data_IF_529901915686
#
_entry.id   IF_529901915686
#
_cell.length_a   1.000
_cell.length_b   1.000
_cell.length_c   1.000
_cell.angle_alpha   90.00
_cell.angle_beta   90.00
_cell.angle_gamma   90.00
#
_symmetry.space_group_name_H-M   'P 1'
#
loop_
_entity.id
_entity.type
_entity.pdbx_description
1 polymer ?
2 non-polymer ?
3 water ?
#
# COMPACT_ATOMS: atom_id res chain seq x y z
N UNK A 2 18.23 3.76 -29.64
CA UNK A 2 16.86 3.53 -30.07
C UNK A 2 16.00 3.02 -28.93
N UNK A 3 14.72 3.37 -28.97
CA UNK A 3 13.76 2.94 -27.96
C UNK A 3 12.36 3.03 -28.50
N UNK A 4 11.40 2.56 -27.71
CA UNK A 4 10.00 2.63 -28.07
C UNK A 4 9.16 3.06 -26.87
N UNK A 5 9.55 4.17 -26.26
CA UNK A 5 8.77 4.73 -25.17
C UNK A 5 7.75 5.73 -25.73
N UNK A 6 6.49 5.57 -25.37
CA UNK A 6 5.43 6.43 -25.90
C UNK A 6 4.69 7.17 -24.80
N UNK A 7 3.94 8.19 -25.18
CA UNK A 7 2.95 8.80 -24.30
C UNK A 7 1.58 8.21 -24.61
N UNK A 8 0.85 7.76 -23.59
CA UNK A 8 -0.43 7.12 -23.82
C UNK A 8 -1.27 6.91 -22.57
N UNK A 9 -2.18 5.94 -22.63
CA UNK A 9 -3.13 5.69 -21.54
C UNK A 9 -2.87 4.36 -20.82
N UNK A 10 -3.48 4.20 -19.64
CA UNK A 10 -3.18 3.07 -18.76
C UNK A 10 -3.39 1.70 -19.40
N UNK A 11 -4.38 1.58 -20.28
CA UNK A 11 -4.67 0.30 -20.92
C UNK A 11 -3.54 -0.12 -21.86
N UNK A 12 -2.91 0.87 -22.49
CA UNK A 12 -1.79 0.61 -23.39
C UNK A 12 -0.56 0.16 -22.62
N UNK A 13 -0.36 0.77 -21.45
CA UNK A 13 0.74 0.37 -20.58
C UNK A 13 0.50 -1.06 -20.09
N UNK A 14 -0.74 -1.37 -19.74
CA UNK A 14 -1.10 -2.71 -19.29
C UNK A 14 -0.78 -3.76 -20.35
N UNK A 15 -1.10 -3.46 -21.60
CA UNK A 15 -0.84 -4.40 -22.68
C UNK A 15 0.65 -4.66 -22.86
N UNK A 16 1.44 -3.60 -22.82
CA UNK A 16 2.89 -3.73 -22.93
C UNK A 16 3.49 -4.48 -21.75
N UNK A 17 3.03 -4.17 -20.53
CA UNK A 17 3.54 -4.80 -19.31
C UNK A 17 3.41 -6.32 -19.36
N UNK A 18 2.34 -6.81 -19.97
CA UNK A 18 2.13 -8.24 -20.09
C UNK A 18 3.27 -8.91 -20.88
N UNK A 19 3.93 -8.16 -21.75
CA UNK A 19 5.05 -8.71 -22.52
C UNK A 19 6.34 -8.74 -21.69
N UNK A 20 6.32 -8.09 -20.54
CA UNK A 20 7.48 -8.10 -19.65
C UNK A 20 7.43 -9.32 -18.72
N UNK A 21 6.24 -9.89 -18.56
CA UNK A 21 6.01 -11.02 -17.65
C UNK A 21 6.51 -10.73 -16.24
N UNK A 31 17.75 -14.29 -20.14
CA UNK A 31 18.76 -14.29 -21.18
C UNK A 31 19.75 -13.15 -20.96
N UNK A 32 20.68 -12.97 -21.91
CA UNK A 32 21.66 -11.87 -21.81
C UNK A 32 20.96 -10.54 -21.60
N UNK A 33 21.53 -9.70 -20.76
CA UNK A 33 20.88 -8.44 -20.38
C UNK A 33 21.12 -7.35 -21.41
N UNK A 34 20.02 -6.69 -21.80
CA UNK A 34 20.04 -5.74 -22.90
C UNK A 34 19.96 -4.32 -22.38
N UNK A 35 19.87 -3.37 -23.31
CA UNK A 35 19.52 -1.99 -22.93
C UNK A 35 18.21 -1.57 -23.59
N UNK A 36 17.33 -2.53 -23.80
CA UNK A 36 16.04 -2.27 -24.43
C UNK A 36 15.24 -1.25 -23.63
N UNK A 37 14.66 -0.27 -24.32
CA UNK A 37 14.00 0.82 -23.66
C UNK A 37 12.62 0.95 -24.25
N UNK A 38 11.62 0.64 -23.44
CA UNK A 38 10.24 0.69 -23.91
C UNK A 38 9.32 1.01 -22.75
N UNK A 39 8.15 1.55 -23.05
CA UNK A 39 7.27 1.89 -21.97
C UNK A 39 6.21 2.87 -22.41
N UNK A 40 5.38 3.27 -21.45
CA UNK A 40 4.32 4.24 -21.67
C UNK A 40 4.27 5.21 -20.52
N UNK A 41 4.34 6.51 -20.85
CA UNK A 41 4.21 7.55 -19.84
C UNK A 41 2.77 8.10 -19.90
N UNK A 42 2.15 8.28 -18.73
CA UNK A 42 0.71 8.55 -18.64
C UNK A 42 0.39 10.00 -18.35
N UNK A 43 1.43 10.79 -18.08
CA UNK A 43 1.26 12.22 -17.85
C UNK A 43 2.20 13.01 -18.74
N UNK A 44 1.76 14.18 -19.17
CA UNK A 44 2.55 15.01 -20.06
C UNK A 44 3.78 15.56 -19.34
N UNK A 45 3.78 15.48 -18.01
CA UNK A 45 4.88 15.97 -17.20
C UNK A 45 6.15 15.11 -17.30
N UNK A 46 5.98 13.86 -17.74
CA UNK A 46 7.11 12.96 -18.01
C UNK A 46 7.17 12.75 -19.52
N UNK A 47 8.26 13.17 -20.14
CA UNK A 47 8.33 13.26 -21.61
C UNK A 47 9.40 12.40 -22.26
N UNK A 48 8.99 11.43 -23.09
CA UNK A 48 10.00 10.71 -23.87
C UNK A 48 10.72 11.69 -24.80
N UNK A 49 11.98 11.42 -25.09
CA UNK A 49 12.73 12.21 -26.06
C UNK A 49 13.14 11.26 -27.17
N UNK A 50 12.59 11.50 -28.36
CA UNK A 50 12.81 10.64 -29.52
C UNK A 50 12.62 9.16 -29.14
N UNK A 51 11.50 8.88 -28.48
CA UNK A 51 11.07 7.53 -28.15
C UNK A 51 11.92 6.83 -27.09
N UNK A 52 12.79 7.59 -26.42
CA UNK A 52 13.58 7.05 -25.31
C UNK A 52 13.24 7.73 -23.99
N UNK A 53 13.52 7.03 -22.90
CA UNK A 53 13.38 7.59 -21.57
C UNK A 53 14.29 6.76 -20.69
N UNK A 54 15.50 7.26 -20.49
CA UNK A 54 16.55 6.50 -19.83
C UNK A 54 17.07 7.22 -18.59
N UNK A 55 17.30 6.46 -17.52
CA UNK A 55 17.84 7.02 -16.29
C UNK A 55 19.20 7.66 -16.55
N UNK A 56 19.42 8.81 -15.90
CA UNK A 56 20.64 9.63 -16.04
C UNK A 56 20.71 10.44 -17.33
N UNK A 57 19.87 10.10 -18.30
CA UNK A 57 19.87 10.83 -19.56
C UNK A 57 18.67 11.77 -19.60
N UNK A 58 17.48 11.19 -19.40
CA UNK A 58 16.24 11.96 -19.47
C UNK A 58 15.58 12.20 -18.11
N UNK A 59 15.96 11.39 -17.13
CA UNK A 59 15.47 11.57 -15.77
C UNK A 59 16.51 11.10 -14.78
N UNK A 60 16.37 11.50 -13.52
CA UNK A 60 17.37 11.12 -12.54
C UNK A 60 16.76 11.05 -11.15
N UNK A 61 17.32 10.17 -10.32
CA UNK A 61 16.93 10.12 -8.92
C UNK A 61 17.77 11.12 -8.16
N UNK A 62 17.30 11.47 -6.97
CA UNK A 62 18.09 12.32 -6.07
C UNK A 62 17.62 12.11 -4.64
N UNK A 63 18.46 12.56 -3.69
CA UNK A 63 18.15 12.55 -2.27
C UNK A 63 18.20 11.14 -1.66
N UNK A 64 18.07 11.03 -0.32
CA UNK A 64 18.01 9.66 0.25
C UNK A 64 16.81 8.88 -0.27
N UNK A 65 16.79 7.59 -0.01
CA UNK A 65 15.66 6.76 -0.41
C UNK A 65 14.39 7.35 0.15
N UNK A 66 13.29 7.19 -0.57
CA UNK A 66 12.01 7.69 -0.12
C UNK A 66 11.28 6.59 0.64
N UNK A 67 11.64 5.34 0.35
CA UNK A 67 11.03 4.20 1.00
C UNK A 67 11.39 2.88 0.36
N UNK A 68 10.87 1.81 0.94
CA UNK A 68 11.01 0.48 0.39
C UNK A 68 9.64 0.16 -0.17
N UNK A 69 9.57 -0.44 -1.35
CA UNK A 69 8.31 -0.92 -1.87
C UNK A 69 8.42 -2.40 -2.17
N UNK A 70 7.35 -3.00 -2.69
CA UNK A 70 7.42 -4.40 -3.06
C UNK A 70 8.44 -4.59 -4.17
N UNK A 71 9.37 -5.52 -3.98
CA UNK A 71 10.32 -5.95 -5.00
C UNK A 71 11.38 -4.92 -5.42
N UNK A 72 11.44 -3.78 -4.72
CA UNK A 72 12.38 -2.75 -5.13
C UNK A 72 12.31 -1.51 -4.27
N UNK A 73 13.33 -0.66 -4.39
CA UNK A 73 13.39 0.55 -3.60
C UNK A 73 12.71 1.70 -4.32
N UNK A 74 12.22 2.65 -3.53
CA UNK A 74 11.49 3.79 -4.06
C UNK A 74 12.35 5.03 -3.89
N UNK A 75 12.38 5.86 -4.93
CA UNK A 75 13.19 7.06 -4.92
C UNK A 75 12.38 8.28 -5.40
N UNK A 76 12.84 9.46 -4.99
CA UNK A 76 12.42 10.71 -5.60
C UNK A 76 13.10 10.81 -6.94
N UNK A 77 12.39 11.28 -7.97
CA UNK A 77 13.04 11.51 -9.25
C UNK A 77 12.55 12.77 -9.94
N UNK A 78 13.33 13.21 -10.93
CA UNK A 78 13.05 14.43 -11.66
C UNK A 78 13.21 14.20 -13.16
N UNK A 79 12.25 14.67 -13.94
CA UNK A 79 12.39 14.68 -15.40
C UNK A 79 13.30 15.85 -15.75
N UNK A 80 14.41 15.57 -16.42
CA UNK A 80 15.39 16.60 -16.71
C UNK A 80 14.86 17.75 -17.57
N UNK A 81 13.96 17.45 -18.50
CA UNK A 81 13.41 18.46 -19.41
C UNK A 81 12.32 19.31 -18.75
N UNK A 82 11.35 18.65 -18.13
CA UNK A 82 10.17 19.34 -17.60
C UNK A 82 10.40 19.84 -16.17
N UNK A 83 11.38 19.25 -15.49
CA UNK A 83 11.66 19.56 -14.10
C UNK A 83 10.68 18.93 -13.12
N UNK A 84 9.73 18.16 -13.64
CA UNK A 84 8.68 17.55 -12.84
C UNK A 84 9.26 16.53 -11.86
N UNK A 85 8.82 16.62 -10.61
CA UNK A 85 9.25 15.70 -9.57
C UNK A 85 8.15 14.68 -9.27
N UNK A 86 8.52 13.41 -9.21
CA UNK A 86 7.58 12.37 -8.82
C UNK A 86 8.33 11.25 -8.09
N UNK A 87 7.66 10.12 -7.87
CA UNK A 87 8.32 8.99 -7.24
C UNK A 87 8.59 7.90 -8.28
N UNK A 88 9.61 7.08 -8.03
CA UNK A 88 9.87 5.92 -8.89
C UNK A 88 10.23 4.71 -8.05
N UNK A 89 9.65 3.55 -8.38
CA UNK A 89 10.12 2.29 -7.83
C UNK A 89 10.86 1.54 -8.92
N UNK A 90 12.09 1.11 -8.62
CA UNK A 90 12.88 0.35 -9.58
C UNK A 90 12.85 -1.12 -9.23
N UNK A 91 12.45 -1.94 -10.19
CA UNK A 91 12.24 -3.36 -9.95
C UNK A 91 12.99 -4.18 -10.98
N UNK A 92 13.76 -5.17 -10.53
CA UNK A 92 14.39 -6.07 -11.47
C UNK A 92 13.30 -6.80 -12.26
N UNK A 93 13.56 -6.99 -13.54
CA UNK A 93 12.57 -7.59 -14.43
C UNK A 93 12.13 -8.97 -13.96
N UNK A 94 13.04 -9.74 -13.35
CA UNK A 94 12.63 -11.10 -12.99
C UNK A 94 11.73 -11.16 -11.76
N UNK A 95 11.62 -10.06 -11.01
CA UNK A 95 10.72 -10.01 -9.86
C UNK A 95 9.49 -9.14 -10.10
N UNK A 96 9.49 -8.42 -11.22
CA UNK A 96 8.36 -7.57 -11.60
C UNK A 96 7.09 -8.41 -11.68
N UNK A 97 6.03 -7.95 -11.05
CA UNK A 97 4.73 -8.60 -11.19
C UNK A 97 3.86 -7.72 -12.06
N UNK A 98 3.40 -8.30 -13.16
CA UNK A 98 2.61 -7.57 -14.13
C UNK A 98 1.37 -6.94 -13.50
N UNK A 99 0.80 -7.60 -12.50
CA UNK A 99 -0.42 -7.10 -11.87
C UNK A 99 -0.29 -5.69 -11.38
N UNK A 100 0.92 -5.27 -10.99
CA UNK A 100 1.13 -3.91 -10.56
C UNK A 100 0.70 -2.88 -11.64
N UNK A 101 0.86 -3.22 -12.91
CA UNK A 101 0.54 -2.32 -14.00
C UNK A 101 -0.74 -2.68 -14.74
N UNK A 102 -1.45 -3.69 -14.26
CA UNK A 102 -2.71 -4.11 -14.87
C UNK A 102 -3.89 -3.82 -13.93
N UNK A 103 -3.72 -4.15 -12.65
CA UNK A 103 -4.82 -4.10 -11.68
C UNK A 103 -5.54 -2.75 -11.62
N UNK A 104 -4.79 -1.66 -11.72
CA UNK A 104 -5.42 -0.34 -11.60
C UNK A 104 -5.65 0.38 -12.93
N UNK A 105 -5.48 -0.32 -14.05
CA UNK A 105 -5.68 0.33 -15.35
C UNK A 105 -7.14 0.74 -15.55
N UNK A 106 -7.39 2.04 -15.57
CA UNK A 106 -8.74 2.56 -15.73
C UNK A 106 -9.42 2.90 -14.42
N UNK A 107 -8.72 2.69 -13.32
CA UNK A 107 -9.24 3.05 -11.99
C UNK A 107 -8.78 4.44 -11.60
N UNK A 108 -9.64 5.17 -10.88
CA UNK A 108 -9.32 6.49 -10.36
C UNK A 108 -10.06 6.73 -9.07
N UNK A 109 -9.32 6.94 -7.97
CA UNK A 109 -9.92 7.24 -6.66
C UNK A 109 -9.01 8.13 -5.85
N UNK A 110 -9.59 9.08 -5.08
CA UNK A 110 -8.74 9.85 -4.17
C UNK A 110 -8.01 8.97 -3.16
N UNK A 111 -8.48 7.73 -2.98
CA UNK A 111 -7.88 6.83 -2.01
C UNK A 111 -6.86 5.89 -2.65
N UNK A 112 -6.51 6.15 -3.91
CA UNK A 112 -5.48 5.35 -4.60
C UNK A 112 -4.48 6.29 -5.27
N UNK A 113 -3.21 6.16 -4.93
CA UNK A 113 -2.21 7.06 -5.50
C UNK A 113 -2.04 6.73 -6.98
N UNK A 114 -2.18 7.75 -7.84
CA UNK A 114 -2.13 7.45 -9.28
C UNK A 114 -0.74 7.09 -9.81
N UNK A 115 -0.68 6.11 -10.71
CA UNK A 115 0.54 5.85 -11.47
C UNK A 115 0.73 6.87 -12.57
N UNK A 116 2.00 7.19 -12.85
CA UNK A 116 2.33 8.11 -13.93
C UNK A 116 2.91 7.39 -15.14
N UNK A 117 3.15 6.09 -15.03
CA UNK A 117 3.62 5.29 -16.15
C UNK A 117 4.66 4.29 -15.73
N UNK A 118 5.27 3.62 -16.70
CA UNK A 118 6.34 2.69 -16.39
C UNK A 118 7.20 2.52 -17.62
N UNK A 119 8.51 2.42 -17.41
CA UNK A 119 9.43 2.29 -18.51
C UNK A 119 10.47 1.25 -18.17
N UNK A 120 10.63 0.28 -19.06
CA UNK A 120 11.67 -0.73 -18.93
C UNK A 120 12.96 -0.24 -19.56
N UNK A 121 14.07 -0.57 -18.91
CA UNK A 121 15.39 -0.26 -19.44
C UNK A 121 16.24 -1.48 -19.18
N UNK A 122 16.36 -2.34 -20.18
CA UNK A 122 17.08 -3.59 -20.00
C UNK A 122 16.40 -4.44 -18.95
N UNK A 123 17.15 -4.93 -17.97
CA UNK A 123 16.55 -5.84 -16.98
C UNK A 123 15.90 -5.10 -15.79
N UNK A 124 15.54 -3.84 -15.98
CA UNK A 124 14.93 -3.04 -14.91
C UNK A 124 13.61 -2.46 -15.39
N UNK A 125 12.59 -2.52 -14.54
CA UNK A 125 11.33 -1.83 -14.77
C UNK A 125 11.24 -0.67 -13.79
N UNK A 126 11.06 0.54 -14.33
CA UNK A 126 10.91 1.74 -13.53
C UNK A 126 9.44 2.15 -13.53
N UNK A 127 8.83 2.11 -12.34
CA UNK A 127 7.41 2.43 -12.23
C UNK A 127 7.26 3.81 -11.60
N UNK A 128 6.55 4.70 -12.31
CA UNK A 128 6.46 6.11 -11.88
C UNK A 128 5.13 6.41 -11.22
N UNK A 129 5.15 7.25 -10.19
CA UNK A 129 3.96 7.49 -9.39
C UNK A 129 3.94 8.91 -8.82
N UNK A 130 2.75 9.44 -8.53
CA UNK A 130 2.66 10.73 -7.85
C UNK A 130 3.47 10.73 -6.56
N UNK A 131 4.23 11.81 -6.34
CA UNK A 131 4.99 12.04 -5.12
C UNK A 131 4.12 12.71 -4.06
N UNK A 132 4.01 12.08 -2.89
CA UNK A 132 3.24 12.66 -1.80
C UNK A 132 4.18 13.06 -0.67
N UNK A 133 4.22 14.36 -0.37
CA UNK A 133 5.24 14.91 0.51
C UNK A 133 4.95 14.60 1.97
N UNK A 134 3.73 14.17 2.26
CA UNK A 134 3.38 13.80 3.60
C UNK A 134 4.08 12.54 4.08
N UNK A 135 4.61 11.75 3.14
CA UNK A 135 5.30 10.53 3.50
C UNK A 135 4.33 9.39 3.76
N UNK A 136 4.85 8.25 4.19
CA UNK A 136 3.97 7.12 4.44
C UNK A 136 3.46 7.10 5.87
N UNK A 137 2.36 6.39 6.07
CA UNK A 137 1.81 6.16 7.40
C UNK A 137 2.83 5.44 8.29
N UNK A 138 3.59 4.54 7.69
CA UNK A 138 4.66 3.83 8.38
C UNK A 138 5.69 4.81 8.93
N UNK A 139 6.06 5.78 8.10
CA UNK A 139 7.01 6.80 8.52
C UNK A 139 6.43 7.65 9.65
N UNK A 140 5.13 7.92 9.61
CA UNK A 140 4.50 8.73 10.65
C UNK A 140 4.52 7.99 11.98
N UNK A 141 4.23 6.69 11.95
CA UNK A 141 4.23 5.89 13.17
C UNK A 141 5.62 5.89 13.81
N UNK A 142 6.64 5.73 12.98
CA UNK A 142 8.02 5.74 13.48
C UNK A 142 8.34 7.08 14.14
N UNK A 143 7.96 8.17 13.48
CA UNK A 143 8.23 9.51 13.97
C UNK A 143 7.52 9.79 15.30
N UNK A 144 6.27 9.35 15.40
CA UNK A 144 5.39 9.73 16.50
C UNK A 144 5.32 8.68 17.59
N UNK A 145 5.97 7.54 17.38
CA UNK A 145 5.93 6.43 18.31
C UNK A 145 4.70 5.57 18.05
N UNK A 146 3.54 6.19 18.25
CA UNK A 146 2.28 5.61 17.81
C UNK A 146 1.25 6.73 17.65
N UNK A 147 0.09 6.39 17.10
CA UNK A 147 -0.94 7.39 16.82
C UNK A 147 -2.11 7.29 17.77
N UNK A 148 -2.71 8.44 18.12
CA UNK A 148 -3.90 8.38 18.96
C UNK A 148 -5.06 7.70 18.25
N UNK A 149 -6.00 7.20 19.06
CA UNK A 149 -7.12 6.42 18.58
C UNK A 149 -7.92 7.12 17.48
N UNK A 150 -8.15 8.41 17.64
CA UNK A 150 -8.97 9.10 16.67
C UNK A 150 -8.28 9.18 15.31
N UNK A 151 -6.97 9.49 15.31
CA UNK A 151 -6.26 9.57 14.03
C UNK A 151 -6.13 8.19 13.40
N UNK A 152 -5.90 7.18 14.23
CA UNK A 152 -5.82 5.82 13.71
C UNK A 152 -7.14 5.40 13.05
N UNK A 153 -8.27 5.69 13.69
CA UNK A 153 -9.56 5.36 13.11
C UNK A 153 -9.77 6.13 11.81
N UNK A 154 -9.38 7.40 11.81
CA UNK A 154 -9.53 8.26 10.64
C UNK A 154 -8.80 7.68 9.44
N UNK A 155 -7.52 7.31 9.64
CA UNK A 155 -6.73 6.74 8.55
C UNK A 155 -7.22 5.35 8.13
N UNK A 156 -7.57 4.50 9.10
CA UNK A 156 -8.13 3.20 8.76
C UNK A 156 -9.38 3.35 7.91
N UNK A 157 -10.24 4.31 8.25
CA UNK A 157 -11.43 4.58 7.47
C UNK A 157 -11.14 4.94 6.02
N UNK A 158 -10.13 5.77 5.80
CA UNK A 158 -9.77 6.18 4.44
C UNK A 158 -9.17 5.00 3.67
N UNK A 159 -8.35 4.18 4.35
CA UNK A 159 -7.80 3.00 3.71
C UNK A 159 -8.94 2.07 3.30
N UNK A 160 -9.91 1.90 4.19
CA UNK A 160 -11.05 1.03 3.89
C UNK A 160 -11.90 1.54 2.72
N UNK A 161 -11.96 2.86 2.55
CA UNK A 161 -12.66 3.45 1.42
C UNK A 161 -11.98 3.05 0.13
N UNK A 162 -10.65 3.04 0.15
CA UNK A 162 -9.87 2.59 -0.99
C UNK A 162 -10.13 1.13 -1.24
N UNK A 163 -10.21 0.34 -0.17
CA UNK A 163 -10.47 -1.08 -0.32
C UNK A 163 -11.87 -1.36 -0.87
N UNK A 164 -12.86 -0.55 -0.50
CA UNK A 164 -14.20 -0.73 -1.05
C UNK A 164 -14.15 -0.58 -2.57
N UNK A 165 -13.45 0.46 -3.02
CA UNK A 165 -13.28 0.74 -4.43
C UNK A 165 -12.63 -0.42 -5.16
N UNK A 166 -11.57 -0.98 -4.58
CA UNK A 166 -10.92 -2.15 -5.19
C UNK A 166 -11.80 -3.39 -5.14
N UNK A 167 -12.39 -3.67 -3.98
CA UNK A 167 -13.06 -4.96 -3.81
C UNK A 167 -14.30 -5.11 -4.67
N UNK A 168 -14.99 -4.00 -4.93
CA UNK A 168 -16.17 -4.06 -5.78
C UNK A 168 -15.78 -4.40 -7.23
N UNK A 169 -14.51 -4.17 -7.55
CA UNK A 169 -13.94 -4.47 -8.85
C UNK A 169 -13.18 -5.79 -8.84
N UNK A 170 -13.37 -6.57 -7.77
CA UNK A 170 -12.71 -7.87 -7.63
C UNK A 170 -11.19 -7.76 -7.68
N UNK A 171 -10.67 -6.69 -7.09
CA UNK A 171 -9.23 -6.53 -6.98
C UNK A 171 -8.82 -6.62 -5.52
N UNK A 172 -7.88 -7.52 -5.25
CA UNK A 172 -7.23 -7.61 -3.94
C UNK A 172 -5.97 -6.75 -3.99
N UNK A 173 -5.79 -5.84 -3.03
CA UNK A 173 -4.55 -5.07 -2.95
C UNK A 173 -3.36 -5.98 -2.64
N UNK A 174 -3.48 -6.81 -1.60
CA UNK A 174 -2.50 -7.86 -1.39
C UNK A 174 -1.40 -7.58 -0.38
N UNK A 175 -1.20 -6.31 -0.01
CA UNK A 175 -0.28 -6.01 1.08
C UNK A 175 -0.60 -4.67 1.73
N UNK A 176 -1.80 -4.59 2.31
CA UNK A 176 -2.22 -3.39 3.01
C UNK A 176 -1.44 -3.25 4.31
N UNK A 177 -0.64 -2.19 4.40
CA UNK A 177 0.16 -1.92 5.59
C UNK A 177 0.55 -0.45 5.59
N UNK A 178 0.95 0.09 6.76
CA UNK A 178 1.21 1.51 6.90
C UNK A 178 2.28 2.01 5.94
N UNK A 179 3.28 1.17 5.67
CA UNK A 179 4.35 1.56 4.75
C UNK A 179 3.83 1.77 3.32
N UNK A 180 2.65 1.23 3.01
CA UNK A 180 2.05 1.37 1.67
C UNK A 180 0.85 2.31 1.65
N UNK A 181 0.70 3.14 2.69
CA UNK A 181 -0.37 4.14 2.69
C UNK A 181 0.30 5.50 2.74
N UNK A 182 0.00 6.36 1.78
CA UNK A 182 0.70 7.64 1.68
C UNK A 182 -0.20 8.80 2.10
N UNK A 183 0.41 9.83 2.66
CA UNK A 183 -0.33 10.93 3.27
C UNK A 183 -0.10 12.21 2.51
N UNK A 184 -1.14 13.01 2.40
CA UNK A 184 -1.04 14.34 1.80
C UNK A 184 -0.15 15.24 2.67
N UNK A 185 0.28 16.36 2.12
CA UNK A 185 1.21 17.24 2.81
C UNK A 185 0.74 17.71 4.19
N UNK A 186 -0.58 17.83 4.37
CA UNK A 186 -1.12 18.33 5.64
C UNK A 186 -1.65 17.22 6.54
N UNK A 187 -1.51 15.99 6.08
CA UNK A 187 -1.91 14.81 6.84
C UNK A 187 -3.38 14.47 6.79
N UNK A 188 -4.16 15.24 6.03
CA UNK A 188 -5.62 15.06 6.03
C UNK A 188 -6.13 13.94 5.12
N UNK A 189 -5.33 13.55 4.12
CA UNK A 189 -5.79 12.53 3.17
C UNK A 189 -4.80 11.39 3.10
N UNK A 190 -5.33 10.17 3.19
CA UNK A 190 -4.50 8.97 3.06
C UNK A 190 -4.92 8.20 1.80
N UNK A 191 -3.97 7.54 1.17
CA UNK A 191 -4.26 6.82 -0.07
C UNK A 191 -3.40 5.56 -0.16
N UNK A 192 -3.98 4.49 -0.71
CA UNK A 192 -3.24 3.25 -0.93
C UNK A 192 -2.28 3.38 -2.10
N UNK A 193 -1.10 2.79 -1.95
CA UNK A 193 -0.20 2.66 -3.10
C UNK A 193 0.39 1.25 -3.09
N UNK A 194 1.16 0.96 -4.13
CA UNK A 194 1.92 -0.28 -4.28
C UNK A 194 1.07 -1.53 -4.49
N UNK A 195 0.87 -1.86 -5.76
CA UNK A 195 0.03 -2.99 -6.13
C UNK A 195 0.86 -4.18 -6.56
N UNK A 196 2.11 -4.24 -6.07
CA UNK A 196 2.99 -5.35 -6.37
C UNK A 196 2.47 -6.73 -5.97
N UNK A 197 1.66 -6.79 -4.91
CA UNK A 197 1.04 -8.05 -4.51
C UNK A 197 -0.43 -8.20 -4.91
N UNK A 198 -0.89 -7.35 -5.83
CA UNK A 198 -2.31 -7.33 -6.15
C UNK A 198 -2.73 -8.56 -6.96
N UNK A 199 -4.03 -8.85 -6.91
CA UNK A 199 -4.57 -9.99 -7.64
C UNK A 199 -5.93 -9.62 -8.18
N UNK A 200 -6.15 -9.89 -9.46
CA UNK A 200 -7.45 -9.69 -10.05
C UNK A 200 -8.21 -10.99 -9.82
N UNK A 201 -9.21 -10.94 -8.95
CA UNK A 201 -10.01 -12.11 -8.65
C UNK A 201 -11.12 -12.26 -9.69
N UNK A 214 -2.61 -17.00 -8.64
CA UNK A 214 -1.97 -17.36 -7.37
C UNK A 214 -1.58 -16.12 -6.56
N UNK A 215 -2.00 -16.09 -5.30
CA UNK A 215 -1.65 -14.98 -4.42
C UNK A 215 -0.19 -15.09 -3.97
N UNK A 216 0.56 -14.00 -4.14
CA UNK A 216 1.92 -13.93 -3.65
C UNK A 216 1.88 -13.17 -2.34
N UNK A 217 2.09 -13.87 -1.21
CA UNK A 217 1.91 -13.29 0.11
C UNK A 217 2.71 -12.01 0.34
N UNK A 218 2.10 -11.08 1.06
CA UNK A 218 2.79 -9.88 1.48
C UNK A 218 3.53 -10.05 2.80
N UNK A 219 3.41 -9.03 3.63
CA UNK A 219 4.21 -8.92 4.82
C UNK A 219 3.70 -9.89 5.90
N UNK A 220 4.59 -10.76 6.39
CA UNK A 220 4.23 -11.88 7.27
C UNK A 220 3.34 -11.48 8.47
N UNK A 221 3.72 -10.43 9.17
CA UNK A 221 3.00 -10.01 10.37
C UNK A 221 1.55 -9.63 10.06
N UNK A 222 1.27 -9.30 8.81
CA UNK A 222 -0.06 -8.80 8.41
C UNK A 222 -0.88 -9.84 7.65
N UNK A 223 -0.33 -11.04 7.50
CA UNK A 223 -0.99 -12.08 6.71
C UNK A 223 -2.09 -12.83 7.47
N UNK A 224 -3.23 -13.00 6.80
CA UNK A 224 -4.40 -13.67 7.40
C UNK A 224 -4.20 -15.19 7.53
N UNK A 225 -4.99 -15.83 8.41
CA UNK A 225 -4.83 -17.28 8.57
C UNK A 225 -5.03 -18.05 7.26
N UNK A 226 -6.00 -17.66 6.44
CA UNK A 226 -6.24 -18.42 5.20
C UNK A 226 -5.03 -18.32 4.27
N UNK A 227 -4.29 -17.21 4.34
CA UNK A 227 -3.04 -17.08 3.59
C UNK A 227 -2.00 -18.10 4.02
N UNK A 228 -1.71 -18.14 5.32
CA UNK A 228 -0.72 -19.09 5.83
C UNK A 228 -1.22 -20.53 5.69
N UNK A 229 -2.53 -20.73 5.58
CA UNK A 229 -3.07 -22.09 5.46
C UNK A 229 -3.19 -22.52 4.00
N UNK A 230 -2.79 -21.63 3.09
CA UNK A 230 -2.79 -21.93 1.67
C UNK A 230 -4.18 -22.17 1.11
N UNK A 231 -5.18 -21.59 1.75
CA UNK A 231 -6.55 -21.69 1.31
C UNK A 231 -6.84 -20.62 0.24
N UNK A 232 -7.93 -20.79 -0.51
CA UNK A 232 -8.30 -19.78 -1.51
C UNK A 232 -8.44 -18.40 -0.90
N UNK A 233 -7.64 -17.44 -1.40
CA UNK A 233 -7.64 -16.10 -0.84
C UNK A 233 -8.58 -15.21 -1.63
N UNK A 234 -9.28 -14.31 -0.92
CA UNK A 234 -10.15 -13.36 -1.55
C UNK A 234 -9.97 -12.01 -0.88
N UNK A 235 -10.89 -11.09 -1.15
CA UNK A 235 -10.75 -9.72 -0.71
C UNK A 235 -10.66 -9.59 0.80
N UNK A 236 -11.20 -10.56 1.53
CA UNK A 236 -11.14 -10.52 3.01
C UNK A 236 -9.70 -10.51 3.52
N UNK A 237 -8.76 -10.99 2.72
CA UNK A 237 -7.33 -10.92 3.08
C UNK A 237 -6.90 -9.47 3.37
N UNK A 238 -7.39 -8.52 2.57
CA UNK A 238 -7.05 -7.12 2.77
C UNK A 238 -7.64 -6.57 4.07
N UNK A 239 -8.76 -7.13 4.51
CA UNK A 239 -9.43 -6.60 5.71
C UNK A 239 -8.63 -6.99 6.95
N UNK A 240 -8.20 -8.26 6.99
CA UNK A 240 -7.32 -8.71 8.06
C UNK A 240 -6.05 -7.85 8.09
N UNK A 241 -5.43 -7.64 6.93
CA UNK A 241 -4.25 -6.78 6.83
C UNK A 241 -4.53 -5.37 7.35
N UNK A 242 -5.66 -4.80 6.97
CA UNK A 242 -5.96 -3.45 7.42
C UNK A 242 -6.07 -3.35 8.93
N UNK A 243 -6.56 -4.40 9.59
CA UNK A 243 -6.68 -4.37 11.03
C UNK A 243 -5.33 -4.66 11.72
N UNK A 244 -4.45 -5.40 11.07
CA UNK A 244 -3.08 -5.49 11.56
C UNK A 244 -2.40 -4.12 11.49
N UNK A 245 -2.66 -3.39 10.40
CA UNK A 245 -2.19 -2.02 10.26
C UNK A 245 -2.76 -1.12 11.36
N UNK A 246 -4.03 -1.33 11.71
CA UNK A 246 -4.64 -0.59 12.81
C UNK A 246 -3.91 -0.84 14.13
N UNK A 247 -3.62 -2.12 14.42
CA UNK A 247 -2.84 -2.43 15.63
C UNK A 247 -1.46 -1.79 15.57
N UNK A 248 -0.83 -1.78 14.39
CA UNK A 248 0.46 -1.13 14.23
C UNK A 248 0.38 0.39 14.56
N UNK A 249 -0.63 1.06 14.02
CA UNK A 249 -0.81 2.48 14.32
C UNK A 249 -0.99 2.72 15.82
N UNK A 250 -1.76 1.84 16.47
CA UNK A 250 -2.12 2.06 17.87
C UNK A 250 -0.95 1.74 18.83
N UNK A 251 -0.25 0.65 18.57
CA UNK A 251 0.78 0.15 19.46
C UNK A 251 2.18 0.58 19.10
N UNK A 252 2.38 0.96 17.84
CA UNK A 252 3.68 1.36 17.36
C UNK A 252 4.55 0.18 16.94
N UNK A 253 3.95 -1.00 16.85
CA UNK A 253 4.68 -2.18 16.38
C UNK A 253 3.70 -3.10 15.69
N UNK A 254 4.21 -3.93 14.78
CA UNK A 254 3.38 -4.90 14.09
C UNK A 254 2.81 -5.90 15.07
N UNK A 255 1.63 -6.45 14.77
CA UNK A 255 1.12 -7.52 15.63
C UNK A 255 2.05 -8.73 15.66
N UNK A 256 1.88 -9.56 16.69
CA UNK A 256 2.65 -10.78 16.92
C UNK A 256 4.06 -10.54 17.46
N UNK A 257 4.74 -9.52 16.93
CA UNK A 257 6.18 -9.34 17.16
C UNK A 257 6.59 -9.22 18.63
N UNK A 258 5.73 -8.64 19.45
CA UNK A 258 6.06 -8.45 20.85
C UNK A 258 5.74 -9.65 21.71
N UNK A 259 5.11 -10.67 21.13
CA UNK A 259 4.76 -11.86 21.91
C UNK A 259 5.45 -13.11 21.41
N UNK A 260 5.88 -13.10 20.14
CA UNK A 260 6.43 -14.31 19.54
C UNK A 260 7.76 -14.10 18.83
N UNK A 261 8.46 -15.20 18.57
CA UNK A 261 9.91 -15.19 18.38
C UNK A 261 10.40 -15.41 16.95
N UNK A 262 10.21 -16.61 16.43
CA UNK A 262 10.75 -16.98 15.12
C UNK A 262 9.74 -16.85 14.01
N UNK A 263 9.48 -17.95 13.29
CA UNK A 263 8.53 -17.95 12.18
C UNK A 263 7.13 -17.70 12.73
N UNK A 264 6.42 -16.77 12.13
CA UNK A 264 5.11 -16.40 12.65
C UNK A 264 3.98 -17.16 11.98
N UNK A 265 4.27 -17.78 10.84
CA UNK A 265 3.23 -18.43 10.05
C UNK A 265 2.38 -19.44 10.85
N UNK A 266 3.04 -20.35 11.56
CA UNK A 266 2.29 -21.33 12.34
C UNK A 266 1.49 -20.68 13.49
N UNK A 267 2.04 -19.61 14.06
CA UNK A 267 1.35 -18.91 15.15
C UNK A 267 0.10 -18.19 14.64
N UNK A 268 0.20 -17.54 13.49
CA UNK A 268 -0.95 -16.91 12.88
C UNK A 268 -2.07 -17.93 12.61
N UNK A 269 -1.70 -19.10 12.10
CA UNK A 269 -2.71 -20.09 11.78
C UNK A 269 -3.33 -20.69 13.03
N UNK A 270 -2.54 -20.81 14.10
CA UNK A 270 -2.94 -21.57 15.27
C UNK A 270 -3.40 -20.78 16.51
N UNK A 271 -2.81 -19.61 16.74
CA UNK A 271 -3.18 -18.79 17.90
C UNK A 271 -4.51 -18.10 17.67
N UNK A 272 -5.17 -17.63 18.75
CA UNK A 272 -6.32 -16.76 18.54
C UNK A 272 -5.92 -15.54 17.72
N UNK A 273 -6.88 -14.91 17.03
CA UNK A 273 -6.51 -13.67 16.35
C UNK A 273 -5.99 -12.66 17.37
N UNK A 274 -5.15 -11.73 16.93
CA UNK A 274 -4.38 -10.94 17.91
C UNK A 274 -5.17 -9.80 18.55
N UNK A 275 -6.41 -10.07 18.93
CA UNK A 275 -7.21 -9.03 19.59
C UNK A 275 -6.70 -8.69 21.00
N UNK A 276 -5.84 -9.53 21.56
CA UNK A 276 -5.24 -9.19 22.85
C UNK A 276 -4.32 -7.99 22.73
N UNK A 277 -3.93 -7.65 21.50
CA UNK A 277 -3.10 -6.46 21.23
C UNK A 277 -3.90 -5.15 21.11
N UNK A 278 -5.23 -5.23 21.18
CA UNK A 278 -6.01 -4.00 21.18
C UNK A 278 -5.73 -3.28 22.50
N UNK A 279 -5.29 -2.00 22.43
CA UNK A 279 -5.02 -1.27 23.68
C UNK A 279 -6.24 -1.22 24.59
N UNK A 280 -6.06 -1.45 25.90
CA UNK A 280 -7.19 -1.35 26.82
C UNK A 280 -7.87 0.01 26.76
N UNK A 281 -7.12 1.07 26.39
CA UNK A 281 -7.72 2.41 26.32
C UNK A 281 -8.74 2.60 25.18
N UNK A 282 -8.74 1.72 24.20
CA UNK A 282 -9.67 1.89 23.07
C UNK A 282 -11.12 1.74 23.50
N UNK A 283 -11.98 2.55 22.88
CA UNK A 283 -13.41 2.56 23.20
C UNK A 283 -14.11 1.33 22.63
N UNK A 284 -15.29 1.01 23.16
CA UNK A 284 -15.93 -0.25 22.79
C UNK A 284 -16.14 -0.45 21.29
N UNK A 285 -16.59 0.56 20.55
CA UNK A 285 -16.81 0.35 19.13
C UNK A 285 -15.50 0.19 18.35
N UNK A 286 -14.44 0.83 18.83
CA UNK A 286 -13.11 0.65 18.24
C UNK A 286 -12.64 -0.79 18.39
N UNK A 287 -12.72 -1.31 19.62
CA UNK A 287 -12.29 -2.68 19.87
C UNK A 287 -13.15 -3.65 19.06
N UNK A 288 -14.46 -3.37 19.00
CA UNK A 288 -15.39 -4.21 18.25
C UNK A 288 -15.05 -4.24 16.78
N UNK A 289 -14.77 -3.06 16.21
CA UNK A 289 -14.40 -3.00 14.79
C UNK A 289 -13.16 -3.85 14.49
N UNK A 290 -12.12 -3.70 15.31
CA UNK A 290 -10.89 -4.44 15.11
C UNK A 290 -11.15 -5.94 15.20
N UNK A 291 -11.95 -6.35 16.19
CA UNK A 291 -12.30 -7.76 16.35
C UNK A 291 -13.01 -8.30 15.11
N UNK A 292 -13.90 -7.50 14.52
CA UNK A 292 -14.67 -7.95 13.36
C UNK A 292 -13.81 -8.06 12.11
N UNK A 293 -12.80 -7.22 12.02
CA UNK A 293 -11.86 -7.30 10.91
C UNK A 293 -10.81 -8.38 11.09
N UNK A 294 -10.70 -8.94 12.30
CA UNK A 294 -9.74 -10.00 12.59
C UNK A 294 -10.38 -11.36 12.91
N UNK A 295 -11.58 -11.63 12.40
CA UNK A 295 -12.15 -12.97 12.51
C UNK A 295 -11.24 -13.91 11.70
N UNK A 296 -10.89 -15.05 12.28
CA UNK A 296 -9.93 -15.92 11.60
C UNK A 296 -10.48 -16.54 10.33
N UNK A 297 -11.75 -16.90 10.36
CA UNK A 297 -12.42 -17.46 9.19
C UNK A 297 -12.97 -16.31 8.34
N UNK A 298 -12.47 -16.20 7.09
CA UNK A 298 -12.83 -15.02 6.31
C UNK A 298 -14.34 -14.91 6.07
N UNK A 299 -15.07 -16.04 6.13
CA UNK A 299 -16.52 -15.98 5.99
C UNK A 299 -17.16 -15.12 7.09
N UNK A 300 -16.53 -15.05 8.26
CA UNK A 300 -17.10 -14.31 9.39
C UNK A 300 -16.52 -12.91 9.50
N UNK A 301 -15.49 -12.65 8.70
CA UNK A 301 -14.76 -11.37 8.77
C UNK A 301 -15.53 -10.28 8.02
N UNK A 302 -15.54 -9.07 8.56
CA UNK A 302 -16.24 -7.96 7.95
C UNK A 302 -15.73 -7.67 6.53
N UNK A 303 -16.63 -7.19 5.68
CA UNK A 303 -16.23 -6.66 4.38
C UNK A 303 -15.70 -5.24 4.54
N UNK A 304 -15.07 -4.71 3.49
CA UNK A 304 -14.62 -3.33 3.53
C UNK A 304 -15.78 -2.37 3.75
N UNK A 305 -16.88 -2.61 3.03
CA UNK A 305 -18.08 -1.78 3.16
C UNK A 305 -18.59 -1.77 4.61
N UNK A 306 -18.71 -2.95 5.20
CA UNK A 306 -19.20 -3.09 6.57
C UNK A 306 -18.26 -2.42 7.57
N UNK A 307 -16.98 -2.76 7.45
CA UNK A 307 -16.00 -2.27 8.42
C UNK A 307 -15.83 -0.76 8.33
N UNK A 308 -15.93 -0.21 7.12
CA UNK A 308 -15.79 1.24 6.98
C UNK A 308 -16.89 1.96 7.75
N UNK A 309 -18.11 1.42 7.67
CA UNK A 309 -19.23 2.01 8.40
C UNK A 309 -19.01 1.91 9.91
N UNK A 310 -18.53 0.76 10.37
CA UNK A 310 -18.31 0.58 11.79
C UNK A 310 -17.22 1.53 12.29
N UNK A 311 -16.16 1.67 11.49
CA UNK A 311 -15.04 2.54 11.84
C UNK A 311 -15.51 4.00 11.91
N UNK A 312 -16.38 4.40 10.99
CA UNK A 312 -16.92 5.76 11.02
C UNK A 312 -17.71 6.03 12.28
N UNK A 313 -18.53 5.06 12.70
CA UNK A 313 -19.27 5.21 13.95
C UNK A 313 -18.34 5.23 15.16
N UNK A 314 -17.31 4.38 15.13
CA UNK A 314 -16.32 4.38 16.18
C UNK A 314 -15.63 5.74 16.33
N UNK A 315 -15.31 6.36 15.20
CA UNK A 315 -14.65 7.66 15.23
C UNK A 315 -15.58 8.72 15.83
N UNK A 316 -16.86 8.67 15.44
CA UNK A 316 -17.83 9.61 16.01
C UNK A 316 -17.94 9.42 17.52
N UNK A 317 -17.90 8.16 17.97
CA UNK A 317 -18.08 7.89 19.39
C UNK A 317 -16.92 8.36 20.27
N UNK A 318 -15.73 8.55 19.69
CA UNK A 318 -14.62 9.11 20.46
C UNK A 318 -14.48 10.62 20.29
N UNK A 319 -15.48 11.23 19.64
CA UNK A 319 -15.52 12.67 19.51
C UNK A 319 -15.06 13.22 18.17
N UNK A 320 -14.80 12.34 17.21
CA UNK A 320 -14.36 12.76 15.89
C UNK A 320 -12.87 13.01 15.85
N UNK A 321 -12.35 13.40 14.68
CA UNK A 321 -10.92 13.66 14.57
C UNK A 321 -10.57 14.99 15.25
N UNK A 322 -9.74 14.91 16.29
CA UNK A 322 -9.33 16.10 17.05
C UNK A 322 -7.81 16.25 17.17
N UNK A 323 -7.08 15.14 17.17
CA UNK A 323 -5.64 15.18 17.42
C UNK A 323 -4.91 15.75 16.22
N UNK A 324 -3.88 16.57 16.46
CA UNK A 324 -3.14 17.15 15.33
C UNK A 324 -2.26 16.11 14.66
N UNK A 325 -2.01 16.12 13.36
CA UNK A 325 -1.38 14.89 12.81
C UNK A 325 0.06 14.53 13.26
N UNK A 326 0.68 15.43 14.02
CA UNK A 326 2.06 15.32 14.51
C UNK A 326 2.11 16.00 15.86
N UNK A 327 3.28 16.53 16.21
CA UNK A 327 3.43 17.16 17.51
C UNK A 327 3.82 16.18 18.58
N UNK A 328 2.84 15.60 19.26
CA UNK A 328 3.09 14.87 20.50
C UNK A 328 3.45 13.39 20.33
N UNK A 329 4.71 13.07 20.63
CA UNK A 329 5.18 11.69 20.63
C UNK A 329 4.37 10.90 21.65
N UNK A 330 3.92 9.73 21.25
CA UNK A 330 3.12 8.86 22.11
C UNK A 330 3.88 7.56 22.31
N UNK A 331 4.04 7.16 23.58
CA UNK A 331 4.84 5.98 23.90
C UNK A 331 4.25 4.71 23.32
N UNK A 332 5.04 4.00 22.51
CA UNK A 332 4.59 2.73 21.94
C UNK A 332 4.69 1.63 22.98
N UNK A 333 4.09 0.48 22.71
CA UNK A 333 4.21 -0.63 23.63
C UNK A 333 5.64 -1.16 23.55
N UNK A 334 6.30 -1.25 24.71
CA UNK A 334 7.69 -1.66 24.77
C UNK A 334 7.90 -3.12 24.41
#
# INVERSE_FOLDING_TARGET
GSGSVSSGQAHSLASLAKTWSSGSAKLQRLGPETEDNEGVLLTEKLKPVDYEYREEVHWMTHQPRVGRGSFGEVHRMKDKQTGFQCAVKKVRLEVFRVEELVACAGLSSPRIVPLYGAVREGPWVNIFMELLEGGSLGQLIKQMGCLPEDRALYYLGQALEGLEYLHTRRILHGDVKADNVLLSSDGSRAALCDFGHALCLQPDGLGKSLLTGDYIPGTETHMAPEVVMGKPCDAKVDIWSSCCMMLHMLNGCHPWTQYFRGPLCLKIASEPPPIREIPPSCAPLTAQAIQEGLRKEPVHRASAMELRRKVGKALQEVGGLKSPWKGEYKEPRGNS
#
